data_IF_920665614376
#
_entry.id   IF_920665614376
#
_cell.length_a   1.000
_cell.length_b   1.000
_cell.length_c   1.000
_cell.angle_alpha   90.00
_cell.angle_beta   90.00
_cell.angle_gamma   90.00
#
_symmetry.space_group_name_H-M   'P 1'
#
loop_
_entity.id
_entity.type
_entity.pdbx_description
1 polymer ?
#
# COMPACT_ATOMS: atom_id res chain seq x y z
N UNK A 1 -15.18 8.91 7.02
CA UNK A 1 -14.41 8.14 5.55
C UNK A 1 -13.17 7.66 6.08
N UNK A 2 -13.18 6.47 5.54
CA UNK A 2 -11.17 6.22 5.55
C UNK A 2 -10.84 6.55 4.64
N UNK A 3 -9.39 7.17 4.73
CA UNK A 3 -8.59 7.72 3.67
C UNK A 3 -7.34 6.84 3.35
N UNK A 4 -7.43 5.79 4.03
CA UNK A 4 -5.64 4.82 4.48
C UNK A 4 -5.93 4.12 2.78
N UNK A 5 -6.72 3.96 1.90
CA UNK A 5 -6.62 3.19 0.94
C UNK A 5 -7.57 3.95 -0.41
N UNK A 6 -6.96 4.43 -1.41
CA UNK A 6 -7.36 5.39 -2.64
C UNK A 6 -7.22 4.23 -3.62
N UNK A 7 -8.26 4.35 -4.83
CA UNK A 7 -8.36 3.48 -5.94
C UNK A 7 -6.39 3.39 -6.67
N UNK A 8 -6.21 4.90 -6.54
CA UNK A 8 -4.93 4.84 -7.31
C UNK A 8 -3.50 4.77 -6.28
N UNK A 9 -4.06 4.14 -4.96
CA UNK A 9 -2.68 3.41 -4.44
C UNK A 9 -3.00 2.05 -4.51
N UNK A 10 -4.05 1.46 -4.88
CA UNK A 10 -4.26 0.48 -5.49
C UNK A 10 -3.40 0.19 -6.57
N UNK A 11 -4.15 0.51 -7.77
CA UNK A 11 -3.63 0.52 -8.85
C UNK A 11 -2.12 0.14 -8.77
N UNK A 12 -1.33 1.77 -8.54
CA UNK A 12 -0.06 1.52 -8.50
C UNK A 12 0.65 0.42 -7.70
N UNK A 13 0.31 -0.18 -7.00
CA UNK A 13 0.68 -1.34 -5.99
C UNK A 13 1.00 -2.68 -7.08
N UNK A 14 -0.64 -2.67 -7.55
CA UNK A 14 -0.48 -3.90 -8.38
C UNK A 14 0.37 -3.74 -9.90
N UNK A 15 0.36 -2.31 -10.35
CA UNK A 15 1.15 -2.75 -11.88
C UNK A 15 1.90 -1.86 -11.51
N UNK A 16 2.65 -0.72 -11.03
CA UNK A 16 4.29 -0.46 -10.17
C UNK A 16 4.98 -1.48 -9.87
N UNK A 17 4.20 -1.69 -8.76
CA UNK A 17 5.22 -2.61 -8.01
C UNK A 17 5.23 -3.66 -8.09
N UNK A 18 4.29 -4.45 -8.78
CA UNK A 18 3.98 -5.82 -8.90
C UNK A 18 3.45 -6.57 -8.18
N UNK A 19 2.74 -5.97 -7.07
CA UNK A 19 2.42 -6.97 -6.00
C UNK A 19 1.04 -7.99 -6.31
N UNK A 20 0.93 -8.91 -5.99
CA UNK A 20 -0.15 -10.10 -6.39
C UNK A 20 -1.20 -9.64 -5.87
N UNK A 21 -2.15 -9.51 -6.10
CA UNK A 21 -3.67 -9.46 -5.10
C UNK A 21 -3.81 -9.92 -4.32
N UNK A 22 -3.65 -11.57 -3.85
CA UNK A 22 -3.60 -11.70 -2.64
C UNK A 22 -2.83 -11.24 -1.97
N UNK A 23 -1.87 -10.43 -1.89
CA UNK A 23 -0.93 -9.86 -1.24
C UNK A 23 -1.51 -8.45 -0.98
N UNK A 24 -2.23 -7.78 -1.88
CA UNK A 24 -3.00 -6.66 -1.29
C UNK A 24 -3.96 -6.52 -0.65
N UNK A 25 -4.67 -7.94 -1.16
CA UNK A 25 -6.32 -8.02 -0.04
C UNK A 25 -5.17 -8.53 1.54
N UNK A 26 -4.34 -8.83 1.58
CA UNK A 26 -4.30 -9.45 3.10
C UNK A 26 -3.69 -8.14 3.50
N UNK A 27 -2.87 -7.51 2.97
CA UNK A 27 -2.21 -5.84 3.27
C UNK A 27 -3.48 -5.08 3.87
N UNK A 28 -4.79 -4.81 3.13
CA UNK A 28 -5.63 -4.17 3.31
C UNK A 28 -6.74 -4.80 4.88
N UNK A 29 -6.67 -6.42 4.85
CA UNK A 29 -7.71 -6.64 6.00
C UNK A 29 -6.50 -6.25 7.24
N UNK A 30 -5.33 -6.72 7.11
CA UNK A 30 -4.25 -6.08 8.57
C UNK A 30 -4.67 -4.62 8.61
N UNK A 31 -3.97 -3.94 7.31
CA UNK A 31 -4.55 -2.55 7.80
C UNK A 31 -5.68 -1.67 8.58
N UNK A 32 -6.58 -2.69 7.93
CA UNK A 32 -7.71 -1.97 8.83
C UNK A 32 -7.77 -2.74 10.06
N UNK A 33 -7.05 -4.06 10.42
CA UNK A 33 -7.52 -4.33 11.55
C UNK A 33 -6.65 -3.47 12.36
N UNK A 34 -5.36 -2.92 12.05
CA UNK A 34 -4.54 -2.34 13.18
C UNK A 34 -4.06 -0.81 12.99
N UNK A 35 -5.37 -0.50 12.36
CA UNK A 35 -5.69 1.26 11.87
C UNK A 35 -4.41 1.75 11.15
N UNK A 36 -3.88 0.96 10.77
CA UNK A 36 -2.50 1.19 9.71
C UNK A 36 -2.27 1.47 8.34
N UNK A 37 -2.01 3.17 8.29
CA UNK A 37 -2.15 3.02 6.37
C UNK A 37 -1.52 2.00 5.52
N UNK A 38 -2.02 1.39 4.68
CA UNK A 38 -1.71 0.20 3.79
C UNK A 38 -0.21 0.24 3.72
N UNK A 39 0.23 1.22 2.83
CA UNK A 39 2.02 1.39 2.35
C UNK A 39 2.44 0.94 3.82
N UNK A 40 2.21 2.12 4.80
CA UNK A 40 3.68 1.60 6.01
C UNK A 40 3.05 0.60 6.65
N UNK A 41 1.98 -0.44 6.21
CA UNK A 41 1.74 -1.77 6.51
C UNK A 41 2.48 -2.46 5.55
N UNK A 42 2.37 -2.74 4.79
CA UNK A 42 3.16 -3.38 3.97
C UNK A 42 4.86 -3.11 3.72
N UNK A 43 5.09 -1.53 4.01
CA UNK A 43 6.53 -1.60 4.33
C UNK A 43 6.76 -2.48 5.78
N UNK A 44 6.51 -1.89 6.94
CA UNK A 44 6.61 -2.93 8.16
C UNK A 44 6.61 -4.38 7.75
N UNK A 45 6.18 -5.14 7.06
CA UNK A 45 5.74 -6.57 6.43
C UNK A 45 7.12 -6.75 5.91
N UNK A 46 7.59 -6.14 5.24
CA UNK A 46 8.93 -6.04 4.50
C UNK A 46 8.19 -6.06 2.75
N UNK A 47 7.52 -6.14 2.53
CA UNK A 47 6.66 -6.09 0.99
C UNK A 47 7.10 -4.83 0.12
N UNK A 48 7.14 -3.76 0.50
CA UNK A 48 7.41 -2.85 0.70
C UNK A 48 8.61 -2.28 0.91
N UNK A 49 9.71 -1.93 0.29
CA UNK A 49 10.85 -1.16 0.28
C UNK A 49 11.14 0.41 0.77
N UNK A 50 11.80 0.58 1.64
CA UNK A 50 11.60 1.88 1.79
C UNK A 50 11.63 2.62 0.84
N UNK A 51 12.47 2.25 -0.97
CA UNK A 51 12.30 3.14 -1.44
C UNK A 51 10.90 3.47 -2.53
N UNK A 52 10.37 2.13 -2.07
CA UNK A 52 9.21 2.19 -2.56
C UNK A 52 8.25 2.48 -2.22
N UNK A 53 8.46 2.49 -0.69
CA UNK A 53 6.78 3.23 -0.21
C UNK A 53 7.40 4.89 -0.21
N UNK A 54 8.77 5.34 -0.58
CA UNK A 54 8.45 6.80 -0.74
C UNK A 54 8.24 6.98 -2.08
N UNK A 55 8.11 6.76 -3.04
CA UNK A 55 7.94 6.76 -4.67
C UNK A 55 5.80 6.93 -4.72
N UNK A 56 5.85 5.69 -3.67
CA UNK A 56 4.18 5.67 -3.88
C UNK A 56 3.77 7.28 -3.05
N UNK A 57 3.96 7.48 -1.89
CA UNK A 57 3.81 8.60 -2.04
C UNK A 57 4.41 9.63 -2.10
N UNK A 58 4.97 10.13 -3.22
CA UNK A 58 5.55 10.78 -3.74
C UNK A 58 4.31 11.00 -5.09
N UNK A 59 4.21 9.54 -6.00
CA UNK A 59 3.21 9.13 -6.88
C UNK A 59 1.52 9.98 -6.12
N UNK A 60 1.12 9.98 -5.19
CA UNK A 60 0.10 10.28 -4.68
C UNK A 60 -0.24 11.61 -4.10
N UNK A 61 1.00 12.45 -3.79
CA UNK A 61 0.65 13.40 -3.71
C UNK A 61 1.68 14.36 -4.36
N UNK A 62 1.67 14.09 -5.78
CA UNK A 62 2.30 15.32 -6.48
C UNK A 62 1.38 15.52 -6.89
#
# INVERSE_FOLDING_TARGET
MNNFVSREMIIYLFNEVGLEESSIELGLKLAFKNNTPLPVLLWNYGILTIEELDELYTFLYQ
#
